data_IF_486593243164
#
_entry.id   IF_486593243164
#
_cell.length_a   1.000
_cell.length_b   1.000
_cell.length_c   1.000
_cell.angle_alpha   90.00
_cell.angle_beta   90.00
_cell.angle_gamma   90.00
#
_symmetry.space_group_name_H-M   'P 1'
#
loop_
_entity.id
_entity.type
_entity.pdbx_description
1 polymer ?
#
# COMPACT_ATOMS: atom_id res chain seq x y z
N UNK A 1 -4.04 -41.08 -36.42
CA UNK A 1 -4.25 -40.85 -35.75
C UNK A 1 -3.74 -39.43 -34.61
N UNK A 2 -3.79 -38.43 -36.05
CA UNK A 2 -3.17 -37.36 -35.45
C UNK A 2 -4.29 -36.23 -35.42
N UNK A 3 -5.90 -36.27 -35.96
CA UNK A 3 -6.87 -35.06 -36.03
C UNK A 3 -6.89 -35.22 -34.22
N UNK A 4 -7.69 -36.23 -33.46
CA UNK A 4 -7.68 -36.10 -32.11
C UNK A 4 -6.11 -35.05 -31.09
N UNK A 5 -5.19 -35.56 -31.41
CA UNK A 5 -4.27 -34.70 -30.93
C UNK A 5 -4.02 -32.89 -31.27
N UNK A 6 -4.48 -33.05 -32.71
CA UNK A 6 -4.39 -31.54 -33.28
C UNK A 6 -6.21 -30.81 -32.75
N UNK A 7 -6.73 -31.42 -32.16
CA UNK A 7 -8.01 -31.10 -31.72
C UNK A 7 -8.25 -30.43 -30.23
N UNK A 8 -7.04 -31.67 -29.07
CA UNK A 8 -6.63 -31.05 -28.25
C UNK A 8 -5.39 -30.41 -28.05
N UNK A 9 -4.86 -29.64 -28.77
CA UNK A 9 -4.06 -28.63 -28.99
C UNK A 9 -4.46 -27.19 -29.08
N UNK A 10 -5.36 -27.46 -30.21
CA UNK A 10 -6.23 -26.24 -30.24
C UNK A 10 -7.55 -25.68 -29.57
N UNK A 11 -7.88 -26.33 -28.55
CA UNK A 11 -8.75 -26.54 -27.16
C UNK A 11 -8.30 -26.08 -26.39
N UNK A 12 -6.62 -26.40 -26.11
CA UNK A 12 -6.01 -25.57 -24.93
C UNK A 12 -5.49 -24.38 -25.06
N UNK A 13 -5.21 -24.00 -26.34
CA UNK A 13 -4.48 -22.83 -26.95
C UNK A 13 -5.96 -21.80 -26.41
N UNK A 14 -6.25 -22.13 -27.35
CA UNK A 14 -8.20 -20.97 -27.09
C UNK A 14 -8.26 -20.97 -25.81
N UNK A 15 -8.20 -22.16 -24.82
CA UNK A 15 -8.57 -22.07 -23.40
C UNK A 15 -7.62 -20.92 -22.72
N UNK A 16 -6.20 -21.39 -22.78
CA UNK A 16 -5.16 -20.18 -22.42
C UNK A 16 -5.52 -19.08 -23.03
N UNK A 17 -5.71 -18.14 -24.42
CA UNK A 17 -6.07 -17.44 -24.41
C UNK A 17 -7.32 -16.76 -23.84
N UNK A 18 -8.61 -17.12 -23.68
CA UNK A 18 -9.70 -16.86 -23.13
C UNK A 18 -9.24 -16.21 -21.69
N UNK A 19 -8.27 -17.23 -20.76
CA UNK A 19 -7.88 -16.49 -19.64
C UNK A 19 -7.18 -15.49 -19.58
N UNK A 20 -5.95 -15.91 -20.59
CA UNK A 20 -5.93 -14.53 -20.48
C UNK A 20 -6.45 -13.26 -20.93
N UNK A 21 -7.26 -13.30 -21.19
CA UNK A 21 -8.55 -12.07 -21.67
C UNK A 21 -9.61 -12.02 -20.84
N UNK A 22 -9.82 -12.84 -20.03
CA UNK A 22 -10.33 -12.83 -18.63
C UNK A 22 -9.60 -11.94 -16.98
N UNK A 23 -8.19 -12.16 -17.57
CA UNK A 23 -7.10 -12.11 -16.31
C UNK A 23 -6.90 -10.11 -16.87
N UNK A 24 -6.91 -9.72 -18.13
CA UNK A 24 -6.81 -8.39 -18.82
C UNK A 24 -7.68 -8.03 -18.39
N UNK A 25 -9.28 -8.00 -17.90
CA UNK A 25 -10.58 -7.15 -17.87
C UNK A 25 -10.13 -6.61 -16.47
N UNK A 26 -9.50 -6.85 -15.37
CA UNK A 26 -9.14 -5.90 -14.40
C UNK A 26 -9.58 -4.43 -14.77
N UNK A 27 -10.90 -4.37 -14.55
CA UNK A 27 -11.25 -2.74 -14.59
C UNK A 27 -9.95 -1.84 -14.13
N UNK A 28 -9.46 -0.73 -14.76
CA UNK A 28 -8.36 0.07 -14.04
C UNK A 28 -9.09 1.60 -13.52
N UNK A 29 -9.38 1.35 -12.73
CA UNK A 29 -10.03 3.00 -12.23
C UNK A 29 -8.75 4.05 -11.61
N UNK A 30 -8.22 4.47 -12.81
CA UNK A 30 -7.65 6.01 -13.02
C UNK A 30 -7.93 6.84 -11.84
N UNK A 31 -6.85 6.86 -11.29
CA UNK A 31 -6.79 8.01 -9.81
C UNK A 31 -6.55 8.94 -9.91
N UNK A 32 -7.22 10.11 -10.38
CA UNK A 32 -6.45 11.37 -10.29
C UNK A 32 -6.68 11.90 -9.46
N UNK A 33 -5.84 12.00 -8.75
CA UNK A 33 -5.17 12.25 -7.97
C UNK A 33 -5.67 14.14 -8.11
N UNK A 34 -6.63 14.44 -7.57
CA UNK A 34 -7.11 16.05 -7.69
C UNK A 34 -6.34 16.53 -6.06
N UNK A 35 -5.88 17.87 -6.77
CA UNK A 35 -4.80 19.00 -5.97
C UNK A 35 -5.26 19.50 -4.71
N UNK A 36 -6.21 19.42 -4.60
CA UNK A 36 -7.56 19.10 -3.35
C UNK A 36 -7.40 17.93 -2.66
N UNK A 37 -6.75 16.84 -2.94
CA UNK A 37 -6.83 15.61 -2.02
C UNK A 37 -5.08 15.76 -1.93
N UNK A 38 -4.08 15.69 -3.02
CA UNK A 38 -3.14 16.30 -2.00
C UNK A 38 -2.59 17.08 -1.10
N UNK A 39 -3.54 18.55 -1.13
CA UNK A 39 -3.10 19.14 0.03
C UNK A 39 -3.49 19.02 1.23
N UNK A 40 -4.84 17.92 1.29
CA UNK A 40 -5.45 17.43 1.92
C UNK A 40 -4.60 16.26 3.04
N UNK A 41 -4.28 15.35 1.79
CA UNK A 41 -3.09 14.57 2.37
C UNK A 41 -1.86 15.03 3.00
N UNK A 42 -1.19 16.33 2.67
CA UNK A 42 -0.47 16.65 3.18
C UNK A 42 -0.48 17.55 4.91
N UNK A 43 -1.51 18.18 4.87
CA UNK A 43 -2.26 18.32 6.37
C UNK A 43 -2.23 17.20 7.21
N UNK A 44 -2.66 16.19 6.91
CA UNK A 44 -2.98 15.32 7.74
C UNK A 44 -1.15 14.75 7.77
N UNK A 45 -0.60 14.50 6.73
CA UNK A 45 1.10 13.66 7.07
C UNK A 45 1.15 14.53 8.04
N UNK A 46 1.78 16.25 7.95
CA UNK A 46 2.05 17.04 8.50
C UNK A 46 2.36 17.14 10.17
N UNK A 47 0.93 17.04 10.47
CA UNK A 47 0.68 16.52 12.22
C UNK A 47 0.74 15.00 12.65
N UNK A 48 1.22 14.29 11.68
CA UNK A 48 1.43 12.59 11.72
C UNK A 48 2.66 12.65 11.89
N UNK A 49 3.70 13.36 10.94
CA UNK A 49 4.56 12.71 10.92
C UNK A 49 5.98 13.10 12.27
N UNK A 50 5.62 14.37 13.36
CA UNK A 50 5.96 14.34 14.21
C UNK A 50 6.14 13.08 15.19
N UNK A 51 4.83 12.92 15.63
CA UNK A 51 4.58 11.60 16.34
C UNK A 51 5.39 10.09 16.13
N UNK A 52 5.96 10.11 15.02
CA UNK A 52 6.28 8.81 13.93
C UNK A 52 7.81 9.31 14.05
N UNK A 53 8.24 10.00 13.78
CA UNK A 53 9.61 10.57 13.39
C UNK A 53 10.67 10.24 15.05
N UNK A 54 10.33 10.62 16.18
CA UNK A 54 10.54 10.42 17.32
C UNK A 54 11.93 9.06 17.51
N UNK A 55 12.08 8.37 16.57
CA UNK A 55 12.86 7.25 16.29
C UNK A 55 13.16 5.92 17.26
N UNK A 56 11.74 6.00 18.31
CA UNK A 56 11.36 4.81 19.26
C UNK A 56 10.72 4.10 18.78
N UNK A 57 11.03 2.86 18.88
CA UNK A 57 10.49 1.43 18.82
C UNK A 57 9.26 1.18 19.44
N UNK A 58 9.35 2.19 20.81
CA UNK A 58 8.00 1.58 22.08
C UNK A 58 6.42 2.09 21.33
N UNK A 59 5.73 1.07 21.87
CA UNK A 59 4.09 0.94 21.50
C UNK A 59 3.60 2.15 21.52
N UNK A 60 2.62 2.95 21.35
CA UNK A 60 2.28 4.07 21.56
C UNK A 60 0.41 3.50 21.26
N UNK A 61 -0.09 4.79 22.27
CA UNK A 61 -1.46 4.15 21.60
C UNK A 61 -2.14 4.59 20.88
N UNK A 62 -2.93 4.03 20.17
CA UNK A 62 -3.78 4.87 19.12
C UNK A 62 -4.65 5.74 19.48
N UNK A 63 -5.23 6.23 20.34
CA UNK A 63 -5.95 7.59 20.97
C UNK A 63 -5.46 8.87 20.47
N UNK A 64 -3.84 8.93 20.85
CA UNK A 64 -2.86 9.95 20.29
C UNK A 64 -2.76 10.34 18.83
N UNK A 65 -3.27 9.06 18.11
CA UNK A 65 -3.69 9.80 16.71
C UNK A 65 -4.57 10.90 16.17
N UNK A 66 -4.12 12.14 16.05
CA UNK A 66 -5.56 12.82 15.28
C UNK A 66 -6.40 12.50 14.15
N UNK A 67 -6.12 11.08 13.78
CA UNK A 67 -7.13 10.95 12.81
C UNK A 67 -7.15 9.27 12.79
N UNK A 68 -7.58 8.44 12.25
CA UNK A 68 -7.70 7.16 11.91
C UNK A 68 -6.81 6.68 10.92
N UNK A 69 -6.31 5.22 11.35
CA UNK A 69 -5.15 4.48 10.56
C UNK A 69 -5.77 4.84 8.93
N UNK A 70 -6.45 4.49 9.00
CA UNK A 70 -7.24 4.52 7.77
C UNK A 70 -7.13 5.85 6.47
N UNK A 71 -7.41 6.75 7.19
CA UNK A 71 -7.28 8.16 6.95
C UNK A 71 -5.98 8.36 6.13
N UNK A 72 -4.88 8.03 7.62
CA UNK A 72 -3.91 8.62 7.73
C UNK A 72 -3.06 7.48 6.54
N UNK A 73 -3.23 6.17 6.40
CA UNK A 73 -2.35 5.49 5.33
C UNK A 73 -3.20 5.64 4.08
N UNK A 74 -4.44 6.29 3.95
CA UNK A 74 -4.60 7.05 2.57
C UNK A 74 -4.69 7.94 2.06
N UNK A 75 -3.73 8.59 3.15
CA UNK A 75 -3.13 10.08 2.74
C UNK A 75 -1.80 9.69 2.08
N UNK A 76 -0.55 8.94 3.23
CA UNK A 76 0.50 8.23 2.90
C UNK A 76 0.68 7.92 1.65
N UNK A 77 -0.49 6.70 1.17
CA UNK A 77 -0.63 6.41 -0.45
C UNK A 77 -0.29 7.62 -1.47
N UNK A 78 -1.43 8.44 -1.36
CA UNK A 78 -1.59 9.53 -2.23
C UNK A 78 -0.22 10.33 -2.52
N UNK A 79 0.23 10.59 -0.75
CA UNK A 79 2.05 11.62 -1.14
C UNK A 79 2.69 10.70 -1.65
N UNK A 80 3.10 9.05 -1.50
CA UNK A 80 3.99 8.05 -1.77
C UNK A 80 3.78 7.87 -3.14
N UNK A 81 3.04 8.21 -3.80
CA UNK A 81 2.74 8.08 -5.39
C UNK A 81 3.30 9.58 -5.95
N UNK A 82 2.48 10.81 -5.05
CA UNK A 82 3.73 11.33 -5.96
C UNK A 82 4.95 12.06 -5.64
N UNK A 83 5.11 11.55 -4.96
CA UNK A 83 6.45 11.64 -4.69
C UNK A 83 7.72 10.72 -5.35
N UNK A 84 6.40 9.42 -5.70
CA UNK A 84 7.27 8.35 -6.35
C UNK A 84 7.26 8.94 -8.17
N UNK A 85 6.40 9.44 -8.36
CA UNK A 85 5.96 9.88 -9.60
C UNK A 85 6.85 11.49 -10.14
N UNK A 86 7.00 12.00 -8.69
CA UNK A 86 8.13 13.67 -9.05
C UNK A 86 9.32 12.82 -8.65
N UNK A 87 10.28 11.81 -8.81
CA UNK A 87 11.39 11.08 -8.49
C UNK A 87 11.70 11.63 -6.91
N UNK A 88 11.12 11.84 -6.27
CA UNK A 88 11.83 12.58 -5.04
C UNK A 88 11.81 11.16 -3.94
N UNK A 89 13.04 10.78 -3.96
CA UNK A 89 12.94 9.76 -3.00
C UNK A 89 13.33 9.78 -1.95
N UNK A 90 13.92 11.05 -1.23
CA UNK A 90 14.14 11.15 0.00
C UNK A 90 12.74 11.12 0.56
N UNK A 91 12.17 12.17 0.25
CA UNK A 91 10.45 12.24 0.58
C UNK A 91 9.60 11.08 0.53
N UNK A 92 9.95 10.23 -0.46
CA UNK A 92 9.03 8.40 -0.71
C UNK A 92 9.44 8.00 0.93
N UNK A 93 10.56 7.75 0.90
CA UNK A 93 11.62 6.96 1.87
C UNK A 93 10.93 7.40 3.61
N UNK A 94 11.14 8.75 3.42
CA UNK A 94 10.18 9.73 4.46
C UNK A 94 8.93 8.90 4.98
N UNK A 95 8.32 9.35 4.44
CA UNK A 95 6.61 8.65 3.58
C UNK A 95 6.35 7.24 4.15
N UNK A 96 6.92 6.67 4.00
CA UNK A 96 7.40 5.16 3.45
C UNK A 96 7.20 3.84 5.28
N UNK A 97 8.73 5.30 5.65
CA UNK A 97 9.19 5.01 6.82
C UNK A 97 7.87 5.27 7.59
N UNK A 98 7.25 6.58 7.83
CA UNK A 98 5.97 7.09 8.57
C UNK A 98 4.60 5.90 8.52
N UNK A 99 4.15 5.75 7.38
CA UNK A 99 3.29 4.58 6.93
C UNK A 99 3.53 3.31 7.92
N UNK A 100 4.95 2.78 7.83
CA UNK A 100 5.44 1.13 8.25
C UNK A 100 5.28 1.66 10.12
N UNK A 101 5.87 3.11 10.44
CA UNK A 101 5.58 3.37 11.98
C UNK A 101 4.59 3.20 12.38
N UNK A 102 3.32 3.58 11.82
CA UNK A 102 2.01 3.36 11.99
C UNK A 102 1.82 1.83 12.77
N UNK A 103 2.07 1.15 12.68
CA UNK A 103 2.26 -0.44 13.43
C UNK A 103 2.04 -0.45 15.17
N UNK A 104 3.13 0.94 14.92
CA UNK A 104 3.19 1.19 16.63
C UNK A 104 2.39 1.66 17.30
N UNK A 105 1.40 2.08 16.60
CA UNK A 105 0.29 2.71 17.66
C UNK A 105 -0.94 1.59 17.51
N UNK A 106 -1.03 0.92 19.13
CA UNK A 106 -1.94 -0.33 19.46
C UNK A 106 -2.67 -0.15 20.06
N UNK A 107 -3.49 -0.82 20.50
CA UNK A 107 -4.91 -1.03 21.94
C UNK A 107 -3.69 -0.78 23.03
N UNK A 108 -3.97 0.55 24.27
CA UNK A 108 -3.53 0.24 25.21
C UNK A 108 -3.95 -1.25 26.01
N UNK A 109 -4.93 -1.91 25.98
CA UNK A 109 -5.02 -2.94 27.01
C UNK A 109 -4.63 -4.13 26.73
N UNK A 110 -3.49 -3.90 25.18
CA UNK A 110 -2.90 -5.44 24.82
C UNK A 110 -1.86 -5.75 25.76
N UNK A 111 -2.05 -7.50 26.46
CA UNK A 111 -0.75 -7.61 27.16
C UNK A 111 0.98 -7.23 25.90
N UNK A 112 1.92 -7.19 27.03
CA UNK A 112 2.83 -6.74 26.13
C UNK A 112 3.65 -7.81 25.39
N UNK A 113 3.68 -9.21 25.31
CA UNK A 113 3.74 -9.69 24.33
C UNK A 113 2.79 -10.34 23.05
N UNK A 114 1.96 -9.83 23.20
CA UNK A 114 0.77 -9.90 22.42
C UNK A 114 0.83 -8.76 21.35
N UNK A 115 1.45 -7.85 22.01
CA UNK A 115 1.53 -6.18 21.48
C UNK A 115 2.67 -6.43 20.76
N UNK A 116 4.03 -6.58 21.03
CA UNK A 116 5.01 -6.79 20.03
C UNK A 116 5.08 -8.19 19.21
N UNK A 117 4.08 -8.83 18.77
CA UNK A 117 3.67 -10.21 18.24
C UNK A 117 2.83 -9.24 17.07
N UNK A 118 2.05 -8.64 17.68
CA UNK A 118 0.98 -8.19 16.85
C UNK A 118 1.91 -6.50 15.60
N UNK A 119 2.81 -5.58 16.28
CA UNK A 119 3.35 -4.76 16.15
C UNK A 119 4.20 -5.60 14.61
N UNK A 120 4.86 -6.07 14.68
CA UNK A 120 6.02 -7.32 13.85
C UNK A 120 5.22 -7.55 12.30
N UNK A 121 4.25 -8.04 13.02
CA UNK A 121 3.09 -8.58 11.80
C UNK A 121 2.27 -7.59 10.86
N UNK A 122 1.86 -6.52 11.52
CA UNK A 122 1.67 -5.37 11.46
C UNK A 122 2.71 -4.43 10.27
N UNK A 123 4.00 -4.46 10.97
CA UNK A 123 4.81 -3.81 10.35
C UNK A 123 5.28 -4.38 9.15
N UNK A 124 5.17 -5.97 9.07
CA UNK A 124 6.00 -6.76 7.75
C UNK A 124 4.26 -6.20 6.76
N UNK A 125 3.18 -6.16 7.37
CA UNK A 125 1.87 -6.18 6.75
C UNK A 125 2.26 -4.68 5.68
N UNK A 126 2.25 -3.51 6.64
CA UNK A 126 2.48 -2.09 5.82
C UNK A 126 3.08 -2.03 5.17
N UNK A 127 4.65 -2.72 5.28
CA UNK A 127 5.32 -2.63 4.30
C UNK A 127 5.03 -3.68 3.02
N UNK A 128 4.77 -4.26 2.70
CA UNK A 128 4.01 -5.16 1.86
C UNK A 128 3.05 -4.62 1.42
N UNK A 129 1.75 -3.48 1.90
CA UNK A 129 0.86 -3.12 1.20
C UNK A 129 1.24 -1.62 0.36
N UNK A 130 2.13 -1.09 1.29
CA UNK A 130 3.16 0.53 0.19
C UNK A 130 3.73 0.00 -0.58
N UNK A 131 4.67 -1.28 -0.96
CA UNK A 131 5.34 -1.34 -2.10
C UNK A 131 4.50 -2.24 -3.07
N UNK A 132 3.72 -2.79 -2.47
CA UNK A 132 2.90 -3.60 -3.56
C UNK A 132 1.96 -2.37 -4.37
N UNK A 133 1.82 -1.23 -3.47
CA UNK A 133 0.73 -0.11 -4.39
C UNK A 133 1.80 0.47 -5.19
N UNK A 134 3.04 0.98 -4.60
CA UNK A 134 3.93 1.52 -5.64
C UNK A 134 4.28 0.35 -7.07
N UNK A 135 4.45 -0.61 -6.19
CA UNK A 135 4.17 -1.34 -7.41
C UNK A 135 2.95 -1.59 -8.73
N UNK A 136 1.90 -1.41 -8.47
CA UNK A 136 0.86 -1.61 -9.07
C UNK A 136 0.74 -0.05 -9.48
N UNK A 137 1.25 1.26 -9.22
CA UNK A 137 1.17 2.32 -9.85
C UNK A 137 2.20 2.41 -10.61
N UNK A 138 3.41 1.90 -10.41
CA UNK A 138 4.24 2.16 -11.24
C UNK A 138 3.94 1.17 -12.91
N UNK A 139 3.30 -0.15 -13.12
CA UNK A 139 2.57 -0.83 -14.32
C UNK A 139 1.64 -0.03 -14.89
N UNK A 140 1.25 1.36 -14.24
CA UNK A 140 0.22 2.00 -14.82
C UNK A 140 0.70 3.13 -16.15
N UNK A 141 2.44 3.21 -15.92
CA UNK A 141 2.93 4.29 -17.04
C UNK A 141 2.94 3.42 -18.32
N UNK A 142 2.16 2.51 -18.94
CA UNK A 142 2.96 1.61 -19.98
C UNK A 142 0.83 1.94 -20.78
#
# INVERSE_FOLDING_TARGET
MDTNFWLGLIALTCALYMLKWFQGRRKVTVYRISPASLRRSKEVMLRVLPLVEDGRDCPLDVTSLPWDKATIKGAAKILAYHFWRENQHEELIRIKQCFVSLARFQNRDLDFETCERLLTRERERLVREIDCYLTHASSRKG
#
